data_IF_768329274463
#
_entry.id   IF_768329274463
#
_cell.length_a   1.000
_cell.length_b   1.000
_cell.length_c   1.000
_cell.angle_alpha   90.00
_cell.angle_beta   90.00
_cell.angle_gamma   90.00
#
_symmetry.space_group_name_H-M   'P 1'
#
loop_
_entity.id
_entity.type
_entity.pdbx_description
1 polymer ?
#
# COMPACT_ATOMS: atom_id res chain seq x y z
N UNK A 1 -7.14 -3.72 -9.35
CA UNK A 1 -7.63 -3.72 -7.98
C UNK A 1 -7.07 -3.56 -7.00
N UNK A 2 -6.13 -4.81 -6.77
CA UNK A 2 -5.24 -5.11 -5.66
C UNK A 2 -4.02 -3.83 -5.47
N UNK A 3 -2.93 -3.81 -6.43
CA UNK A 3 -2.28 -2.62 -6.72
C UNK A 3 -2.69 -1.49 -6.29
N UNK A 4 -3.43 -0.79 -6.91
CA UNK A 4 -4.46 0.29 -6.41
C UNK A 4 -4.66 0.20 -5.14
N UNK A 5 -5.23 -0.81 -4.32
CA UNK A 5 -5.49 -0.55 -2.85
C UNK A 5 -4.05 -0.47 -2.35
N UNK A 6 -3.21 -1.15 -3.03
CA UNK A 6 -1.76 -1.03 -2.27
C UNK A 6 -1.71 0.01 -1.90
N UNK A 7 -1.70 0.81 -3.16
CA UNK A 7 -0.82 2.46 -3.48
C UNK A 7 -1.60 3.26 -2.71
N UNK A 8 -2.86 3.06 -2.97
CA UNK A 8 -4.25 4.09 -2.31
C UNK A 8 -3.68 4.11 -0.60
N UNK A 9 -3.57 3.21 -0.13
CA UNK A 9 -3.24 2.63 1.57
C UNK A 9 -2.26 3.67 1.98
N UNK A 10 -0.88 3.44 1.20
CA UNK A 10 0.53 4.44 1.44
C UNK A 10 0.36 5.66 1.07
N UNK A 11 -0.84 6.09 -0.14
CA UNK A 11 -0.89 7.80 -0.07
C UNK A 11 -1.37 8.12 0.85
N UNK A 12 -2.60 7.30 1.70
CA UNK A 12 -4.22 8.18 2.53
C UNK A 12 -3.20 7.48 4.11
N UNK A 13 -2.29 7.23 4.26
CA UNK A 13 -1.04 7.13 5.48
C UNK A 13 -0.13 8.36 4.86
N UNK A 14 0.31 8.35 3.91
CA UNK A 14 1.04 9.95 3.61
C UNK A 14 0.46 10.97 4.00
N UNK A 15 -0.68 11.20 3.65
CA UNK A 15 -1.62 12.68 3.18
C UNK A 15 -2.24 12.65 4.84
N UNK A 16 -2.69 11.56 5.34
CA UNK A 16 -3.63 11.63 6.66
C UNK A 16 -3.01 11.70 7.71
N UNK A 17 -2.16 11.03 7.91
CA UNK A 17 -1.25 10.32 9.39
C UNK A 17 -1.14 8.89 9.19
N UNK A 18 -0.53 8.42 10.06
CA UNK A 18 -0.57 6.92 10.67
C UNK A 18 -1.74 6.82 11.72
N UNK A 19 -2.81 5.48 11.18
CA UNK A 19 -4.01 4.95 11.92
C UNK A 19 -5.24 6.13 11.51
N UNK A 20 -5.17 6.71 10.72
CA UNK A 20 -6.09 7.30 10.09
C UNK A 20 -7.53 5.92 9.55
N UNK A 21 -8.55 5.53 10.72
CA UNK A 21 -9.36 4.48 9.92
C UNK A 21 -9.95 3.99 8.54
N UNK A 22 -10.12 5.41 8.09
CA UNK A 22 -10.50 5.31 6.27
C UNK A 22 -9.17 4.29 6.46
N UNK A 23 -8.14 4.59 6.29
CA UNK A 23 -6.89 4.04 5.10
C UNK A 23 -6.95 2.36 5.76
N UNK A 24 -7.32 1.96 6.60
CA UNK A 24 -7.54 0.51 6.93
C UNK A 24 -8.31 -0.45 5.99
N UNK A 25 -8.98 0.67 5.72
CA UNK A 25 -10.03 -0.19 4.49
C UNK A 25 -8.83 -0.73 3.12
N UNK A 26 -8.26 0.30 2.42
CA UNK A 26 -7.36 -0.07 1.52
C UNK A 26 -6.31 -1.02 1.68
N UNK A 27 -5.80 -1.23 3.39
CA UNK A 27 -4.79 -2.11 3.63
C UNK A 27 -5.44 -3.70 3.74
N UNK A 28 -6.48 -3.46 4.30
CA UNK A 28 -7.71 -5.03 4.43
C UNK A 28 -7.82 -5.81 3.09
N UNK A 29 -7.99 -4.57 2.19
CA UNK A 29 -8.49 -4.59 0.16
C UNK A 29 -6.70 -5.14 -0.23
N UNK A 30 -5.96 -4.44 0.16
CA UNK A 30 -4.82 -5.31 -0.79
C UNK A 30 -3.96 -6.37 -0.13
N UNK A 31 -4.44 -6.72 0.90
CA UNK A 31 -3.87 -7.91 1.81
C UNK A 31 -4.96 -9.32 1.50
N UNK A 32 -6.06 -8.85 1.02
CA UNK A 32 -7.14 -9.99 0.68
C UNK A 32 -6.74 -10.25 -0.49
N UNK A 33 -6.68 -9.37 -1.70
CA UNK A 33 -6.56 -9.35 -2.82
C UNK A 33 -5.29 -9.41 -3.53
N UNK A 34 -4.56 -9.40 -3.07
CA UNK A 34 -3.19 -9.43 -3.44
C UNK A 34 -2.25 -10.79 -3.07
N UNK A 35 -1.55 -11.29 -3.61
CA UNK A 35 -0.31 -12.14 -3.78
C UNK A 35 0.46 -11.95 -2.46
N UNK A 36 0.97 -12.47 -1.76
CA UNK A 36 1.93 -11.90 -0.39
C UNK A 36 3.33 -11.74 -1.23
N UNK A 37 4.00 -12.24 -2.11
CA UNK A 37 5.08 -12.31 -3.02
C UNK A 37 5.32 -10.88 -3.56
N UNK A 38 4.04 -9.99 -4.22
CA UNK A 38 3.87 -8.75 -4.93
C UNK A 38 3.94 -7.76 -3.86
N UNK A 39 3.21 -7.81 -2.73
CA UNK A 39 3.40 -7.06 -0.98
C UNK A 39 4.75 -6.96 -0.60
N UNK A 40 5.48 -8.29 -0.82
CA UNK A 40 6.91 -8.14 -0.43
C UNK A 40 7.32 -7.20 -1.21
N UNK A 41 7.69 -7.56 -2.44
CA UNK A 41 8.56 -6.97 -3.17
C UNK A 41 8.11 -5.63 -3.65
N UNK A 42 6.97 -5.14 -3.31
CA UNK A 42 6.37 -3.46 -3.39
C UNK A 42 6.96 -3.00 -2.23
N UNK A 43 7.02 -3.97 -1.36
CA UNK A 43 7.20 -3.10 0.60
C UNK A 43 9.01 -3.38 0.23
N UNK A 44 9.73 -4.32 -0.20
CA UNK A 44 11.02 -4.20 -0.71
C UNK A 44 11.32 -2.99 -1.71
N UNK A 45 10.73 -2.82 -2.18
CA UNK A 45 11.09 -1.55 -3.29
C UNK A 45 10.44 -0.07 -3.00
N UNK A 46 9.80 -0.22 -1.65
CA UNK A 46 9.64 1.64 -1.19
C UNK A 46 10.54 1.36 -0.18
N UNK A 47 11.19 0.48 0.48
CA UNK A 47 11.98 0.53 1.54
C UNK A 47 13.30 1.27 1.25
N UNK A 48 13.69 0.54 -0.16
CA UNK A 48 14.67 0.68 -0.99
C UNK A 48 14.52 2.43 -1.71
N UNK A 49 13.30 3.17 -1.16
CA UNK A 49 13.33 3.96 -1.98
C UNK A 49 13.10 4.26 -4.01
N UNK A 50 12.38 3.16 -4.70
CA UNK A 50 12.75 2.49 -6.22
C UNK A 50 11.61 2.15 -6.35
N UNK A 51 10.35 2.52 -5.45
CA UNK A 51 8.57 2.05 -5.91
C UNK A 51 8.85 2.74 -6.99
N UNK A 52 8.16 2.53 -8.01
CA UNK A 52 7.46 2.74 -9.51
C UNK A 52 5.97 3.74 -9.62
N UNK A 53 5.50 3.13 -8.55
CA UNK A 53 4.04 3.74 -8.61
C UNK A 53 3.86 5.25 -7.71
N UNK A 54 3.13 5.89 -8.00
CA UNK A 54 2.59 7.12 -7.45
C UNK A 54 2.26 7.36 -6.14
N UNK A 55 3.25 7.47 -5.14
CA UNK A 55 2.95 7.91 -3.27
C UNK A 55 3.52 8.78 -2.93
#
# INVERSE_FOLDING_TARGET
HCYVSYVDFYRCTKMKGEGYDACNYFKKAFESLCPKSWIEHWDTQRAENRFPGPL
#
